data_IF_173424375051
#
_entry.id   IF_173424375051
#
_cell.length_a   1.000
_cell.length_b   1.000
_cell.length_c   1.000
_cell.angle_alpha   90.00
_cell.angle_beta   90.00
_cell.angle_gamma   90.00
#
_symmetry.space_group_name_H-M   'P 1'
#
loop_
_entity.id
_entity.type
_entity.pdbx_description
1 polymer ?
#
# COMPACT_ATOMS: atom_id res chain seq x y z
N UNK A 1 -7.27 13.84 26.41
CA UNK A 1 -7.41 12.79 24.93
C UNK A 1 -7.30 11.18 25.18
N UNK A 2 -8.44 10.93 25.00
CA UNK A 2 -8.44 9.33 25.52
C UNK A 2 -7.39 8.50 24.23
N UNK A 3 -6.65 7.79 24.82
CA UNK A 3 -5.33 6.73 24.16
C UNK A 3 -6.22 6.28 22.83
N UNK A 4 -5.36 6.35 21.77
CA UNK A 4 -6.29 5.32 21.26
C UNK A 4 -6.06 3.93 21.20
N UNK A 5 -7.03 3.11 20.98
CA UNK A 5 -7.42 1.76 21.25
C UNK A 5 -6.39 0.63 20.61
N UNK A 6 -5.91 1.10 19.69
CA UNK A 6 -4.63 0.66 18.88
C UNK A 6 -3.31 1.14 18.98
N UNK A 7 -2.01 0.35 18.82
CA UNK A 7 -0.88 1.32 18.99
C UNK A 7 -0.51 1.16 17.69
N UNK A 8 -0.99 0.01 17.10
CA UNK A 8 -0.14 -0.44 15.68
C UNK A 8 -1.03 -0.76 14.70
N UNK A 9 -1.95 -0.23 13.48
CA UNK A 9 -2.38 -1.19 12.44
C UNK A 9 -2.23 -1.48 11.18
N UNK A 10 -2.69 -2.26 10.23
CA UNK A 10 -2.40 -2.18 9.59
C UNK A 10 -3.69 -2.16 8.14
N UNK A 11 -3.65 -1.33 7.31
CA UNK A 11 -4.40 -1.04 6.52
C UNK A 11 -4.53 -1.28 5.61
N UNK A 12 -5.50 -2.84 4.88
CA UNK A 12 -5.04 -2.76 3.25
C UNK A 12 -6.21 -2.02 2.59
N UNK A 13 -5.72 -1.66 1.41
CA UNK A 13 -6.62 -0.60 0.37
C UNK A 13 -6.12 -1.55 -0.68
N UNK A 14 -7.82 -1.66 -1.53
CA UNK A 14 -7.81 -1.96 -2.86
C UNK A 14 -7.11 -1.06 -3.92
N UNK A 15 -6.95 -1.68 -4.87
CA UNK A 15 -6.39 -0.24 -6.15
C UNK A 15 -7.24 -0.03 -6.54
N UNK A 16 -8.05 -0.85 -6.59
CA UNK A 16 -9.75 -0.30 -7.57
C UNK A 16 -10.07 1.06 -6.58
N UNK A 17 -9.70 0.81 -5.25
CA UNK A 17 -10.61 2.31 -4.26
C UNK A 17 -9.90 3.61 -4.61
N UNK A 18 -9.10 3.30 -5.36
CA UNK A 18 -7.77 4.45 -5.23
C UNK A 18 -8.96 4.80 -7.10
N UNK A 19 -8.89 4.01 -7.86
CA UNK A 19 -9.32 4.98 -8.91
C UNK A 19 -10.74 5.34 -8.72
N UNK A 20 -11.60 5.32 -7.87
CA UNK A 20 -12.94 6.17 -7.98
C UNK A 20 -13.52 5.43 -8.91
N UNK A 21 -14.85 6.50 -9.18
CA UNK A 21 -15.53 5.65 -10.28
C UNK A 21 -15.37 4.99 -11.37
N UNK A 22 -13.97 5.92 -12.08
CA UNK A 22 -13.29 4.79 -12.93
C UNK A 22 -12.80 3.80 -13.22
N UNK A 23 -12.66 2.81 -11.63
CA UNK A 23 -11.92 1.46 -11.90
C UNK A 23 -10.73 1.21 -11.94
N UNK A 24 -10.28 2.10 -12.77
CA UNK A 24 -8.80 2.28 -13.21
C UNK A 24 -8.05 3.19 -13.06
N UNK A 25 -6.84 3.11 -13.02
CA UNK A 25 -5.99 4.11 -12.49
C UNK A 25 -6.13 4.71 -11.30
N UNK A 26 -5.86 6.42 -11.13
CA UNK A 26 -5.59 6.76 -9.78
C UNK A 26 -6.74 8.14 -9.89
N UNK A 27 -7.84 8.11 -9.00
CA UNK A 27 -8.08 9.07 -8.73
C UNK A 27 -7.32 10.36 -7.35
N UNK A 28 -6.83 11.42 -8.30
CA UNK A 28 -6.11 12.08 -6.90
C UNK A 28 -6.85 12.89 -5.95
N UNK A 29 -8.29 12.54 -6.08
CA UNK A 29 -9.59 13.25 -5.08
C UNK A 29 -9.51 12.37 -3.92
N UNK A 30 -9.48 11.11 -4.35
CA UNK A 30 -10.21 9.75 -3.82
C UNK A 30 -8.72 9.56 -3.12
N UNK A 31 -7.47 9.46 -3.53
CA UNK A 31 -5.98 9.58 -2.81
C UNK A 31 -5.68 10.20 -1.79
N UNK A 32 -6.04 11.40 -2.10
CA UNK A 32 -5.80 12.75 -0.93
C UNK A 32 -7.15 12.48 0.51
N UNK A 33 -8.16 11.82 -0.01
CA UNK A 33 -9.36 11.40 1.11
C UNK A 33 -8.98 10.04 2.12
N UNK A 34 -8.37 9.26 1.11
CA UNK A 34 -7.65 8.19 2.16
C UNK A 34 -6.55 8.68 2.89
N UNK A 35 -5.42 9.57 2.22
CA UNK A 35 -4.17 9.99 3.48
C UNK A 35 -4.65 10.98 3.98
N UNK A 36 -5.74 11.87 3.69
CA UNK A 36 -6.42 12.75 5.33
C UNK A 36 -6.61 11.63 6.40
N UNK A 37 -6.91 10.66 6.61
CA UNK A 37 -7.43 9.75 7.29
C UNK A 37 -6.59 9.20 7.91
N UNK A 38 -5.24 8.63 6.75
CA UNK A 38 -4.25 8.04 7.42
C UNK A 38 -3.21 9.34 8.54
N UNK A 39 -3.42 10.40 8.10
CA UNK A 39 -2.46 11.54 9.06
C UNK A 39 -3.46 11.61 10.02
N UNK A 40 -4.70 11.44 10.31
CA UNK A 40 -5.46 11.59 11.40
C UNK A 40 -4.79 10.34 12.33
N UNK A 41 -5.06 9.64 11.93
CA UNK A 41 -4.00 8.32 13.01
C UNK A 41 -3.15 8.44 12.95
N UNK A 42 -2.21 8.97 12.44
CA UNK A 42 -0.75 8.89 12.67
C UNK A 42 -0.62 10.20 13.66
N UNK A 43 -0.90 11.41 13.42
CA UNK A 43 -1.18 12.19 14.76
C UNK A 43 -2.05 11.76 15.74
N UNK A 44 -3.04 11.08 15.89
CA UNK A 44 -3.13 10.36 16.76
C UNK A 44 -2.29 9.27 17.50
N UNK A 45 -1.05 8.94 17.33
CA UNK A 45 -0.42 8.00 17.96
C UNK A 45 -0.38 6.95 17.53
N UNK A 46 -0.97 6.66 16.57
CA UNK A 46 -1.74 4.93 16.01
C UNK A 46 -0.14 5.06 15.08
N UNK A 47 0.54 3.84 15.01
CA UNK A 47 1.63 3.59 14.16
C UNK A 47 0.91 2.99 12.77
N UNK A 48 1.07 3.78 11.84
CA UNK A 48 -0.02 3.12 10.65
C UNK A 48 0.81 2.17 9.48
N UNK A 49 0.63 0.98 8.76
CA UNK A 49 1.25 0.35 8.12
C UNK A 49 0.23 0.25 6.98
N UNK A 50 0.48 0.48 5.61
CA UNK A 50 -0.43 0.56 4.58
C UNK A 50 0.14 -0.86 3.19
N UNK A 51 -1.03 -1.53 3.26
CA UNK A 51 -0.76 -2.48 2.37
C UNK A 51 -1.98 -2.58 0.56
N UNK A 52 -1.48 -1.89 -0.44
CA UNK A 52 -2.55 -1.51 -1.38
C UNK A 52 -2.42 -2.68 -2.54
N UNK A 53 -3.29 -3.18 -2.88
CA UNK A 53 -3.54 -3.94 -4.16
C UNK A 53 -3.13 -3.24 -5.33
N UNK A 54 -3.37 -3.98 -6.48
CA UNK A 54 -3.36 -3.33 -7.63
C UNK A 54 -3.69 -3.20 -8.71
N UNK A 55 -5.15 -3.53 -8.56
CA UNK A 55 -6.42 -3.94 -9.58
C UNK A 55 -6.96 -3.13 -10.27
N UNK A 56 -6.30 -1.59 -10.09
CA UNK A 56 -6.81 -0.30 -10.61
C UNK A 56 -5.49 -0.15 -12.16
N UNK A 57 -4.66 -1.40 -12.13
CA UNK A 57 -4.13 -1.43 -13.25
C UNK A 57 -3.58 -2.73 -14.21
N UNK A 58 -3.72 -3.70 -12.90
CA UNK A 58 -3.69 -4.82 -13.50
C UNK A 58 -4.30 -5.71 -12.57
N UNK A 59 -4.97 -6.62 -13.12
CA UNK A 59 -6.09 -7.57 -12.81
C UNK A 59 -5.76 -8.89 -13.45
N UNK A 60 -5.02 -9.91 -12.91
CA UNK A 60 -4.30 -10.37 -13.50
C UNK A 60 -4.99 -11.78 -14.57
N UNK A 61 -6.04 -12.52 -13.58
CA UNK A 61 -6.58 -13.43 -14.64
C UNK A 61 -7.76 -12.59 -15.50
N UNK A 62 -7.99 -11.38 -15.01
CA UNK A 62 -9.41 -10.78 -15.99
C UNK A 62 -8.73 -9.66 -17.11
N UNK A 63 -7.46 -9.53 -16.91
CA UNK A 63 -6.90 -8.89 -17.94
C UNK A 63 -5.58 -9.77 -19.09
N UNK A 64 -4.89 -10.61 -17.87
CA UNK A 64 -4.24 -12.08 -18.84
C UNK A 64 -4.75 -12.97 -19.48
N UNK A 65 -5.23 -13.19 -18.42
CA UNK A 65 -5.87 -14.59 -18.09
C UNK A 65 -4.92 -16.09 -18.51
N UNK A 66 -5.17 -16.64 -19.53
CA UNK A 66 -4.22 -18.01 -19.70
C UNK A 66 -3.22 -17.40 -20.86
N UNK A 67 -3.39 -16.27 -20.94
CA UNK A 67 -2.48 -15.68 -22.15
C UNK A 67 -0.89 -15.63 -22.09
N UNK A 68 -1.23 -15.71 -20.46
CA UNK A 68 0.36 -15.04 -19.87
C UNK A 68 0.81 -16.23 -19.50
N UNK A 69 2.36 -16.06 -18.84
CA UNK A 69 2.70 -17.19 -17.90
C UNK A 69 2.82 -16.98 -16.56
N UNK A 70 2.16 -17.04 -15.73
CA UNK A 70 1.76 -16.59 -14.23
C UNK A 70 2.82 -16.14 -13.70
N UNK A 71 3.71 -16.39 -13.58
CA UNK A 71 5.19 -15.93 -12.99
C UNK A 71 5.03 -14.52 -13.50
N UNK A 72 4.99 -13.75 -14.59
CA UNK A 72 5.01 -12.63 -15.02
C UNK A 72 3.91 -11.76 -15.15
N UNK A 73 2.49 -12.57 -15.07
CA UNK A 73 1.63 -11.74 -14.97
C UNK A 73 1.81 -11.48 -13.39
N UNK A 74 2.03 -12.59 -12.58
CA UNK A 74 1.98 -12.20 -10.92
C UNK A 74 2.94 -10.62 -10.50
N UNK A 75 4.28 -10.78 -11.59
CA UNK A 75 5.35 -9.43 -11.24
C UNK A 75 4.59 -8.39 -11.15
N UNK A 76 3.44 -8.57 -13.06
CA UNK A 76 3.09 -7.31 -13.23
C UNK A 76 1.89 -6.80 -12.26
N UNK A 77 1.51 -7.55 -11.46
CA UNK A 77 0.56 -6.81 -10.30
C UNK A 77 1.42 -6.69 -9.07
N UNK A 78 2.73 -6.78 -8.88
CA UNK A 78 3.66 -6.45 -8.16
C UNK A 78 3.89 -5.27 -8.37
N UNK A 79 4.07 -4.86 -9.63
CA UNK A 79 4.90 -3.34 -10.28
C UNK A 79 3.71 -2.68 -10.14
N UNK A 80 2.34 -3.04 -10.35
CA UNK A 80 0.99 -2.58 -10.16
C UNK A 80 0.45 -1.49 -8.20
N UNK A 81 0.99 -2.54 -7.86
CA UNK A 81 0.82 -2.44 -6.03
C UNK A 81 1.83 -1.32 -6.07
N UNK A 82 3.37 -1.20 -6.52
CA UNK A 82 4.62 -0.44 -6.50
C UNK A 82 4.28 0.87 -7.03
N UNK A 83 3.28 1.00 -8.18
CA UNK A 83 2.74 2.38 -8.80
C UNK A 83 1.62 3.14 -6.95
N UNK A 84 1.06 2.06 -7.25
CA UNK A 84 -0.08 2.92 -5.94
C UNK A 84 0.64 2.90 -4.70
N UNK A 85 1.58 2.55 -4.01
CA UNK A 85 2.55 2.90 -3.20
C UNK A 85 3.24 3.92 -3.11
N UNK A 86 3.15 4.40 -4.51
CA UNK A 86 3.94 5.54 -4.74
C UNK A 86 3.19 6.99 -4.29
N UNK A 87 2.19 6.68 -5.20
CA UNK A 87 0.98 7.77 -5.00
C UNK A 87 0.75 7.78 -3.97
N UNK A 88 0.58 6.97 -3.02
CA UNK A 88 -0.06 7.49 -1.90
C UNK A 88 0.95 8.05 -0.46
N UNK A 89 2.24 7.54 -0.97
CA UNK A 89 3.69 8.11 -0.08
C UNK A 89 3.78 9.70 -0.81
N UNK A 90 3.20 10.76 -2.48
CA UNK A 90 3.58 11.07 -2.40
C UNK A 90 2.75 12.04 -1.70
N UNK A 91 1.25 11.52 -2.02
CA UNK A 91 0.91 12.46 -0.89
C UNK A 91 0.22 12.58 0.16
N UNK A 92 0.83 11.61 0.82
CA UNK A 92 1.14 11.61 2.43
C UNK A 92 2.25 13.05 2.46
N UNK A 93 3.21 12.62 2.03
CA UNK A 93 4.41 13.55 2.26
C UNK A 93 3.86 14.87 1.70
N UNK A 94 2.95 15.25 0.96
CA UNK A 94 2.84 16.64 0.87
C UNK A 94 1.67 16.90 1.88
N UNK A 95 1.08 16.36 2.38
CA UNK A 95 0.34 16.52 3.70
C UNK A 95 1.11 16.56 4.82
N UNK A 96 2.30 16.34 4.99
CA UNK A 96 3.54 16.41 5.93
C UNK A 96 3.93 15.44 7.10
N UNK A 97 3.46 14.11 6.43
CA UNK A 97 3.30 12.83 6.88
C UNK A 97 4.73 12.24 6.55
N UNK A 98 5.20 11.87 7.67
CA UNK A 98 6.69 11.01 7.25
C UNK A 98 6.21 9.59 6.81
N UNK A 99 7.01 9.27 5.65
CA UNK A 99 6.37 7.59 4.91
C UNK A 99 7.61 7.08 4.86
N UNK A 100 7.66 5.93 4.18
CA UNK A 100 8.66 4.93 3.90
C UNK A 100 8.09 4.26 3.15
N UNK A 101 8.29 4.04 1.64
CA UNK A 101 7.51 2.65 1.35
C UNK A 101 9.27 1.61 0.88
N UNK A 102 8.40 0.67 0.82
CA UNK A 102 9.03 -1.00 0.64
C UNK A 102 8.22 -1.96 -0.50
N UNK A 103 9.32 -2.18 -0.44
CA UNK A 103 8.81 -3.36 -1.79
C UNK A 103 9.19 -4.56 -1.90
N UNK A 104 9.06 -5.72 -2.22
CA UNK A 104 9.16 -6.92 -2.42
C UNK A 104 9.82 -7.50 -3.33
N UNK A 105 10.10 -6.79 -4.34
CA UNK A 105 10.56 -6.54 -5.40
C UNK A 105 11.79 -5.47 -5.30
N UNK A 106 13.07 -5.85 -5.40
CA UNK A 106 13.70 -5.17 -5.05
C UNK A 106 14.27 -3.63 -6.52
N UNK A 107 13.66 -2.26 -5.62
CA UNK A 107 13.55 -1.27 -6.81
C UNK A 107 14.39 -0.09 -6.12
N UNK A 108 15.61 -0.80 -5.21
CA UNK A 108 16.53 0.77 -4.67
C UNK A 108 16.15 2.02 -5.46
N UNK A 109 16.27 2.27 -6.19
CA UNK A 109 15.98 3.49 -6.71
C UNK A 109 15.23 4.58 -6.12
N UNK A 110 13.92 3.51 -5.77
CA UNK A 110 12.29 4.09 -5.73
C UNK A 110 11.96 3.86 -4.29
N UNK A 111 12.31 2.62 -3.83
CA UNK A 111 11.83 2.36 -2.42
C UNK A 111 12.85 1.38 -1.68
N UNK A 112 12.67 0.89 -0.33
CA UNK A 112 13.34 0.43 0.28
C UNK A 112 13.14 -1.23 -0.10
N UNK A 113 14.17 -2.27 0.19
CA UNK A 113 13.32 -3.43 0.01
C UNK A 113 12.68 -3.88 1.06
N UNK A 114 11.48 -4.79 1.54
CA UNK A 114 10.89 -4.81 2.39
C UNK A 114 11.47 -5.44 3.08
N UNK A 115 11.88 -5.42 4.59
CA UNK A 115 12.61 -5.86 5.25
C UNK A 115 11.68 -5.60 6.46
N UNK A 116 10.91 -6.67 7.09
CA UNK A 116 9.83 -6.69 8.75
C UNK A 116 10.33 -5.84 9.36
N UNK A 117 11.87 -6.08 10.03
CA UNK A 117 12.35 -5.13 10.97
C UNK A 117 12.27 -4.04 10.97
N UNK A 118 12.62 -3.52 9.76
CA UNK A 118 12.87 -2.20 9.26
C UNK A 118 11.72 -1.68 9.33
N UNK A 119 10.80 -2.63 8.55
CA UNK A 119 9.23 -1.74 8.57
C UNK A 119 8.31 -1.56 10.36
N UNK A 120 8.83 -1.90 10.96
CA UNK A 120 8.22 -1.91 12.59
C UNK A 120 9.35 -1.12 12.98
N UNK A 121 10.67 -0.67 12.98
CA UNK A 121 11.17 0.46 13.54
C UNK A 121 10.70 1.79 13.01
N UNK A 122 10.60 2.12 11.72
CA UNK A 122 9.87 3.06 10.90
C UNK A 122 8.98 3.80 11.98
N UNK A 123 8.24 2.49 11.62
CA UNK A 123 6.47 2.24 12.53
C UNK A 123 6.62 3.16 13.80
N UNK A 124 7.37 2.72 14.51
CA UNK A 124 7.90 2.83 15.95
C UNK A 124 8.57 4.31 16.04
N UNK A 125 9.13 5.24 14.95
CA UNK A 125 9.99 6.06 15.12
C UNK A 125 8.44 7.21 14.24
N UNK A 126 7.47 6.64 14.13
CA UNK A 126 6.36 7.41 14.27
C UNK A 126 6.05 7.89 12.57
N UNK A 127 6.51 6.88 11.57
CA UNK A 127 6.65 7.13 9.86
C UNK A 127 5.90 5.97 9.57
N UNK A 128 4.86 6.20 8.81
CA UNK A 128 3.97 5.64 7.82
C UNK A 128 4.59 4.97 7.09
N UNK A 129 4.18 3.55 7.03
CA UNK A 129 5.08 2.21 5.90
C UNK A 129 4.19 2.14 4.80
N UNK A 130 4.43 2.20 3.92
CA UNK A 130 3.73 2.29 2.92
C UNK A 130 3.74 0.78 1.74
N UNK A 131 3.41 -0.41 1.67
CA UNK A 131 4.41 -2.08 1.25
C UNK A 131 3.53 -2.29 -0.12
N UNK A 132 4.46 -2.54 -0.68
CA UNK A 132 4.11 -3.75 -1.83
C UNK A 132 4.93 -4.85 -1.82
N UNK A 133 3.70 -5.47 -1.29
CA UNK A 133 4.36 -7.03 -0.88
C UNK A 133 3.42 -8.18 -2.03
N UNK A 134 4.07 -9.20 -2.12
CA UNK A 134 3.26 -10.76 -2.85
C UNK A 134 2.27 -11.08 -1.88
N UNK A 135 1.85 -11.30 -3.08
CA UNK A 135 0.26 -12.07 -2.43
C UNK A 135 -0.63 -11.59 -1.44
N UNK A 136 -0.74 -9.82 -1.55
CA UNK A 136 -1.29 -9.37 -0.56
C UNK A 136 -2.63 -9.70 -0.51
N UNK A 137 -3.12 -10.16 -1.64
CA UNK A 137 -4.57 -10.72 -1.94
C UNK A 137 -4.83 -12.47 -1.31
N UNK A 138 -4.06 -12.88 -0.99
CA UNK A 138 -3.86 -14.43 -0.73
C UNK A 138 -5.12 -14.38 -0.28
N UNK A 139 -5.82 -14.85 -0.34
CA UNK A 139 -7.23 -15.12 0.76
C UNK A 139 -7.10 -15.96 1.73
N UNK A 140 -6.55 -16.69 2.22
CA UNK A 140 -6.27 -17.36 2.44
C UNK A 140 -6.41 -17.82 2.91
N UNK A 141 -5.39 -18.14 4.00
CA UNK A 141 -5.44 -18.93 4.78
C UNK A 141 -5.87 -18.55 5.78
N UNK A 142 -6.55 -19.45 6.73
CA UNK A 142 -7.03 -19.02 7.71
C UNK A 142 -6.24 -18.84 8.40
N UNK A 143 -6.08 -17.35 9.37
CA UNK A 143 -4.73 -17.64 10.44
C UNK A 143 -5.46 -18.35 11.35
N UNK A 144 -4.98 -19.54 11.13
CA UNK A 144 -5.29 -20.12 12.82
C UNK A 144 -4.46 -20.03 13.83
#
# INVERSE_FOLDING_TARGET
MPEPQYKRILLKISGEALAGDASRGLDFDVIGRVCDVIKKCSEAGVQVGIVVGGGNFWRGVKDGGDRMERTRADHMGMLATAINCLAIADMLEQKGVDVRVQTAIEMRSIAEPYIRSKAIRHMEKGRVVVLSLIHISEPTRPIS
#
